data_IF_674511517238
#
_entry.id   IF_674511517238
#
_cell.length_a   1.000
_cell.length_b   1.000
_cell.length_c   1.000
_cell.angle_alpha   90.00
_cell.angle_beta   90.00
_cell.angle_gamma   90.00
#
_symmetry.space_group_name_H-M   'P 1'
#
loop_
_entity.id
_entity.type
_entity.pdbx_description
1 polymer ?
#
# COMPACT_ATOMS: atom_id res chain seq x y z
N UNK A 1 -34.74 0.19 -14.32
CA UNK A 1 -33.82 1.39 -14.33
C UNK A 1 -34.30 2.59 -13.62
N UNK A 2 -33.47 2.56 -12.45
CA UNK A 2 -33.34 4.12 -11.64
C UNK A 2 -32.02 4.67 -11.56
N UNK A 3 -31.82 5.67 -12.04
CA UNK A 3 -30.23 6.21 -12.22
C UNK A 3 -30.19 7.11 -10.23
N UNK A 4 -28.96 6.54 -10.30
CA UNK A 4 -28.70 7.60 -8.81
C UNK A 4 -27.80 8.50 -9.28
N UNK A 5 -27.93 9.71 -9.47
CA UNK A 5 -27.31 10.94 -8.95
C UNK A 5 -26.37 11.20 -7.74
N UNK A 6 -24.95 11.29 -7.56
CA UNK A 6 -24.42 11.44 -6.53
C UNK A 6 -23.84 12.94 -7.00
N UNK A 7 -24.62 13.76 -5.40
CA UNK A 7 -23.91 15.13 -5.11
C UNK A 7 -23.00 15.01 -4.78
N UNK A 8 -22.27 15.83 -4.81
CA UNK A 8 -21.00 16.29 -3.97
C UNK A 8 -20.85 16.45 -2.73
N UNK A 9 -19.62 15.72 -1.59
CA UNK A 9 -19.71 15.71 -0.18
C UNK A 9 -19.83 17.27 0.25
N UNK A 10 -20.32 18.17 1.18
CA UNK A 10 -19.57 19.24 1.88
C UNK A 10 -18.03 18.62 2.49
N UNK A 11 -17.67 19.87 2.78
CA UNK A 11 -15.89 19.41 3.59
C UNK A 11 -16.22 18.87 5.04
N UNK A 12 -15.57 18.07 5.26
CA UNK A 12 -14.85 17.89 6.86
C UNK A 12 -14.57 18.96 7.99
N UNK A 13 -15.35 19.07 8.90
CA UNK A 13 -15.06 19.57 10.26
C UNK A 13 -15.31 18.29 11.04
N UNK A 14 -14.32 18.50 12.23
CA UNK A 14 -13.84 17.56 13.01
C UNK A 14 -14.80 17.37 14.16
N UNK A 15 -15.85 16.39 14.36
CA UNK A 15 -16.37 16.10 15.70
C UNK A 15 -16.39 14.77 16.07
N UNK A 16 -16.10 14.43 16.96
CA UNK A 16 -16.61 12.79 17.55
C UNK A 16 -18.34 12.95 17.66
N UNK A 17 -19.12 12.16 17.27
CA UNK A 17 -20.42 11.89 17.64
C UNK A 17 -20.65 10.39 17.16
N UNK A 18 -21.18 9.63 18.25
CA UNK A 18 -22.30 8.54 17.99
C UNK A 18 -23.69 8.51 17.87
N UNK A 19 -23.53 8.44 16.14
CA UNK A 19 -25.03 8.51 16.06
C UNK A 19 -25.78 6.89 15.19
N UNK A 20 -26.57 6.69 15.79
CA UNK A 20 -27.55 5.32 15.71
C UNK A 20 -28.43 6.51 14.72
N UNK A 21 -28.52 6.21 13.59
CA UNK A 21 -29.73 6.95 12.45
C UNK A 21 -31.16 6.15 12.90
N UNK A 22 -32.10 6.72 13.96
CA UNK A 22 -33.12 6.16 13.44
C UNK A 22 -34.22 6.86 11.99
N UNK A 23 -34.60 5.76 11.75
CA UNK A 23 -35.26 6.43 9.97
C UNK A 23 -37.00 5.86 10.71
N UNK A 24 -37.25 7.47 10.80
CA UNK A 24 -38.79 7.36 11.18
C UNK A 24 -39.93 7.74 9.86
N UNK A 25 -40.43 6.21 9.46
CA UNK A 25 -41.19 6.58 8.37
C UNK A 25 -42.84 6.68 9.06
N UNK A 26 -43.42 7.84 8.64
CA UNK A 26 -44.92 7.90 9.25
C UNK A 26 -46.19 7.73 7.78
N UNK A 27 -46.50 6.44 8.68
CA UNK A 27 -47.76 6.00 7.48
C UNK A 27 -49.28 6.32 8.34
N UNK A 28 -50.12 6.27 7.48
CA UNK A 28 -51.66 6.96 8.11
C UNK A 28 -52.49 5.48 8.52
N UNK A 29 -53.30 4.97 9.30
CA UNK A 29 -54.15 4.42 9.74
C UNK A 29 -53.97 2.94 8.77
N UNK A 30 -54.45 2.22 9.85
CA UNK A 30 -55.15 0.93 10.03
C UNK A 30 -56.02 0.00 9.22
N UNK A 31 -55.61 -0.68 8.62
CA UNK A 31 -55.88 -1.53 8.52
C UNK A 31 -55.74 -3.17 8.68
N UNK A 32 -56.70 -4.05 9.34
CA UNK A 32 -56.51 -5.25 9.99
C UNK A 32 -56.51 -6.49 9.35
N UNK A 33 -55.33 -7.08 8.58
CA UNK A 33 -55.31 -8.27 8.07
C UNK A 33 -54.44 -9.07 8.46
N UNK A 34 -55.05 -10.13 9.25
CA UNK A 34 -54.44 -11.24 10.10
C UNK A 34 -53.49 -11.95 9.37
N UNK A 35 -52.19 -11.82 9.75
CA UNK A 35 -51.21 -12.38 8.70
C UNK A 35 -51.02 -13.82 9.68
N UNK A 36 -50.69 -15.17 10.05
CA UNK A 36 -49.89 -15.99 10.46
C UNK A 36 -48.57 -16.13 9.76
N UNK A 37 -47.76 -14.84 10.34
CA UNK A 37 -46.36 -15.02 9.92
C UNK A 37 -45.51 -15.74 10.85
N UNK A 38 -45.17 -17.23 10.19
CA UNK A 38 -43.94 -17.65 10.74
C UNK A 38 -42.67 -16.76 10.63
N UNK A 39 -42.57 -16.09 11.67
CA UNK A 39 -41.04 -15.36 11.36
C UNK A 39 -40.00 -15.99 11.79
N UNK A 40 -39.10 -16.57 10.77
CA UNK A 40 -38.00 -17.02 10.71
C UNK A 40 -37.07 -15.78 10.56
N UNK A 41 -36.33 -15.93 12.09
CA UNK A 41 -35.52 -15.18 12.42
C UNK A 41 -34.61 -14.96 11.46
N UNK A 42 -34.84 -13.75 9.88
CA UNK A 42 -33.48 -12.83 9.51
C UNK A 42 -32.55 -12.50 10.41
N UNK A 43 -31.79 -13.36 11.00
CA UNK A 43 -30.60 -13.45 11.75
C UNK A 43 -29.73 -11.44 10.80
N UNK A 44 -29.94 -10.82 11.17
CA UNK A 44 -28.98 -9.06 10.72
C UNK A 44 -27.81 -9.92 11.13
N UNK A 45 -27.30 -10.70 10.28
CA UNK A 45 -25.53 -10.38 10.10
C UNK A 45 -24.76 -9.20 10.08
N UNK A 46 -24.22 -9.08 11.58
CA UNK A 46 -23.43 -7.46 11.88
C UNK A 46 -22.54 -7.97 11.59
N UNK A 47 -21.92 -7.49 9.91
CA UNK A 47 -20.43 -7.67 10.10
C UNK A 47 -19.53 -6.45 10.25
N UNK A 48 -18.90 -7.09 11.24
CA UNK A 48 -17.28 -6.40 11.42
C UNK A 48 -16.69 -5.80 10.82
N UNK A 49 -15.82 -4.43 11.11
CA UNK A 49 -15.14 -4.27 10.14
C UNK A 49 -13.69 -5.51 9.48
N UNK A 50 -13.69 -5.85 10.54
CA UNK A 50 -12.31 -7.23 10.55
C UNK A 50 -12.58 -7.90 9.39
N UNK A 51 -14.24 -8.98 9.32
CA UNK A 51 -14.62 -9.44 8.33
C UNK A 51 -14.87 -8.81 6.83
N UNK A 52 -14.78 -7.23 7.23
CA UNK A 52 -14.99 -6.64 5.58
C UNK A 52 -13.64 -6.64 5.16
N UNK A 53 -12.52 -6.77 6.26
CA UNK A 53 -11.21 -5.93 5.60
C UNK A 53 -10.76 -7.90 5.13
N UNK A 54 -11.51 -8.65 5.41
CA UNK A 54 -10.97 -10.09 5.05
C UNK A 54 -11.44 -10.11 3.73
N UNK A 55 -12.83 -9.72 3.71
CA UNK A 55 -13.77 -10.18 2.19
C UNK A 55 -12.82 -9.03 0.88
N UNK A 56 -12.99 -7.98 1.40
CA UNK A 56 -11.84 -7.46 0.52
C UNK A 56 -10.33 -8.00 0.31
N UNK A 57 -9.70 -8.02 1.12
CA UNK A 57 -8.23 -8.52 0.56
C UNK A 57 -8.38 -10.24 0.45
N UNK A 58 -9.52 -11.49 0.47
CA UNK A 58 -9.71 -12.34 -0.41
C UNK A 58 -10.32 -12.10 -1.73
N UNK A 59 -10.86 -11.07 -2.26
CA UNK A 59 -11.03 -10.69 -3.41
C UNK A 59 -9.73 -10.07 -4.07
N UNK A 60 -9.29 -9.27 -3.78
CA UNK A 60 -7.82 -9.15 -4.01
C UNK A 60 -7.04 -9.60 -4.84
N UNK A 61 -6.88 -10.96 -3.66
CA UNK A 61 -5.80 -11.75 -4.26
C UNK A 61 -6.38 -12.76 -5.54
N UNK A 62 -7.53 -12.60 -5.88
CA UNK A 62 -8.13 -13.23 -7.30
C UNK A 62 -7.56 -12.58 -7.93
N UNK A 63 -7.22 -11.81 -8.38
CA UNK A 63 -6.16 -10.68 -9.37
C UNK A 63 -5.04 -11.30 -9.40
N UNK A 64 -4.09 -11.95 -8.50
CA UNK A 64 -2.56 -12.03 -8.23
C UNK A 64 -2.44 -13.60 -9.36
N UNK A 65 -1.68 -13.52 -10.22
CA UNK A 65 -1.46 -14.61 -11.18
C UNK A 65 -0.08 -14.95 -11.06
N UNK A 66 0.07 -16.21 -11.37
CA UNK A 66 1.52 -16.69 -11.69
C UNK A 66 2.26 -16.15 -12.54
N UNK A 67 3.75 -15.61 -12.11
CA UNK A 67 4.69 -14.86 -12.47
C UNK A 67 4.70 -13.29 -11.94
N UNK A 68 3.59 -12.48 -11.14
CA UNK A 68 3.76 -11.26 -11.11
C UNK A 68 4.89 -10.92 -9.65
N UNK A 69 4.79 -9.62 -10.63
CA UNK A 69 5.71 -9.09 -9.42
C UNK A 69 4.83 -8.09 -8.57
N UNK A 70 4.63 -7.49 -7.34
CA UNK A 70 3.44 -7.40 -6.83
C UNK A 70 4.05 -6.26 -5.63
N UNK A 71 3.08 -5.41 -5.13
CA UNK A 71 3.68 -5.10 -3.94
C UNK A 71 2.28 -6.16 -2.81
N UNK A 72 2.44 -6.99 -2.27
CA UNK A 72 1.73 -7.60 -1.16
C UNK A 72 0.87 -6.90 -0.52
N UNK A 73 0.99 -5.53 -0.09
CA UNK A 73 0.50 -4.86 0.60
C UNK A 73 0.42 -3.06 0.90
N UNK A 74 0.24 -2.71 -0.34
CA UNK A 74 -0.26 -1.17 -0.48
C UNK A 74 -1.09 -0.53 0.63
N UNK A 75 -0.19 0.21 1.45
CA UNK A 75 -0.61 1.20 2.40
C UNK A 75 -0.86 0.16 3.88
N UNK A 76 0.05 0.24 4.68
CA UNK A 76 0.11 -0.30 6.28
C UNK A 76 -0.73 -0.70 6.93
N UNK A 77 -1.81 -0.63 6.48
CA UNK A 77 -2.79 -1.24 7.34
C UNK A 77 -3.61 -2.30 7.47
N UNK A 78 -4.24 -2.46 8.80
CA UNK A 78 -5.06 -3.87 9.22
C UNK A 78 -5.71 -4.54 7.38
N UNK A 79 -5.92 -3.84 6.61
CA UNK A 79 -6.08 -4.99 5.41
C UNK A 79 -4.96 -6.01 4.79
N UNK A 80 -3.99 -4.93 4.31
CA UNK A 80 -2.70 -5.65 3.81
C UNK A 80 -2.25 -6.80 4.90
N UNK A 81 -2.25 -7.14 5.65
CA UNK A 81 -2.25 -8.13 6.79
C UNK A 81 -2.81 -9.10 5.95
N UNK A 82 -4.33 -9.70 6.24
CA UNK A 82 -5.34 -10.12 5.22
C UNK A 82 -4.74 -10.43 4.02
N UNK A 83 -3.94 -9.43 3.10
CA UNK A 83 -3.59 -10.08 1.92
C UNK A 83 -2.81 -11.22 2.15
N UNK A 84 -1.60 -10.37 2.78
CA UNK A 84 -0.62 -11.18 2.79
C UNK A 84 -0.74 -12.51 3.30
N UNK A 85 -1.50 -12.37 4.31
CA UNK A 85 -1.69 -14.10 4.83
C UNK A 85 -2.47 -14.92 4.39
N UNK A 86 -3.16 -14.27 2.79
CA UNK A 86 -4.00 -14.95 2.20
C UNK A 86 -2.77 -15.28 0.96
N UNK A 87 -2.10 -15.11 0.34
CA UNK A 87 -0.79 -15.28 -0.63
C UNK A 87 -0.06 -16.21 0.21
N UNK A 88 0.47 -15.59 1.47
CA UNK A 88 1.69 -17.20 2.25
C UNK A 88 0.42 -18.55 2.22
N UNK A 89 -0.95 -18.32 2.11
CA UNK A 89 -1.87 -19.42 2.43
C UNK A 89 -1.73 -20.25 1.15
N UNK A 90 -2.08 -19.27 -0.39
CA UNK A 90 -1.75 -19.62 -1.52
C UNK A 90 -0.49 -20.12 -1.97
N UNK A 91 0.78 -19.36 -1.55
CA UNK A 91 1.76 -20.44 -2.00
C UNK A 91 2.43 -21.70 -1.45
N UNK A 92 1.97 -21.42 0.07
CA UNK A 92 2.66 -22.91 1.27
C UNK A 92 1.26 -23.81 0.45
N UNK A 93 0.55 -23.87 -0.15
CA UNK A 93 -0.64 -24.92 -1.05
C UNK A 93 -0.41 -25.30 -2.10
N UNK A 94 0.96 -24.54 -2.88
CA UNK A 94 0.89 -24.60 -4.19
C UNK A 94 0.52 -23.99 -5.36
N UNK A 95 -1.17 -23.75 -4.82
CA UNK A 95 -2.14 -22.33 -6.12
C UNK A 95 -1.53 -21.65 -6.45
N UNK A 96 -1.15 -21.11 -6.01
CA UNK A 96 -0.01 -19.96 -6.22
C UNK A 96 1.09 -20.04 -6.31
N UNK A 97 2.01 -19.74 -7.52
CA UNK A 97 3.78 -20.08 -7.75
C UNK A 97 4.18 -18.69 -8.67
N UNK A 98 5.53 -18.78 -8.22
CA UNK A 98 6.56 -18.01 -8.78
C UNK A 98 5.84 -15.96 -8.59
N UNK A 99 5.74 -15.76 -7.06
CA UNK A 99 5.51 -14.48 -7.56
C UNK A 99 6.36 -13.91 -6.50
N UNK A 100 6.39 -12.72 -6.94
CA UNK A 100 7.52 -11.58 -6.17
C UNK A 100 7.12 -10.04 -5.08
N UNK A 101 7.53 -10.39 -4.22
CA UNK A 101 6.76 -8.88 -3.30
C UNK A 101 8.10 -8.35 -3.31
N UNK A 102 7.34 -6.62 -3.52
CA UNK A 102 7.74 -5.31 -3.49
C UNK A 102 7.26 -4.33 -2.14
N UNK A 103 7.51 -4.95 -1.01
CA UNK A 103 7.08 -4.36 0.28
C UNK A 103 7.42 -2.37 0.08
N UNK A 104 6.66 -1.71 0.31
CA UNK A 104 6.48 -0.30 0.56
C UNK A 104 6.98 0.13 1.88
N UNK A 105 7.32 -0.88 2.85
CA UNK A 105 7.40 -0.53 4.61
C UNK A 105 8.05 -1.92 4.82
N UNK A 106 9.24 -1.39 5.91
CA UNK A 106 9.80 -2.32 6.61
C UNK A 106 9.16 -3.77 7.51
N UNK A 107 7.77 -2.94 7.89
CA UNK A 107 6.52 -4.14 8.64
C UNK A 107 6.21 -4.90 7.74
N UNK A 108 5.88 -4.52 6.38
CA UNK A 108 5.33 -5.40 5.26
C UNK A 108 6.25 -6.53 4.55
N UNK A 109 7.34 -5.95 4.38
CA UNK A 109 8.67 -6.45 4.67
C UNK A 109 8.97 -7.68 5.51
N UNK A 110 9.18 -7.56 6.95
CA UNK A 110 9.00 -8.84 7.86
C UNK A 110 7.86 -9.81 7.69
N UNK A 111 7.07 -9.08 7.12
CA UNK A 111 5.75 -9.91 7.34
C UNK A 111 5.42 -10.77 6.12
N UNK A 112 5.53 -10.12 5.01
CA UNK A 112 5.67 -11.14 3.83
C UNK A 112 7.01 -12.20 3.60
N UNK A 113 8.24 -11.98 4.62
CA UNK A 113 8.85 -12.71 4.46
C UNK A 113 9.01 -14.28 5.56
N UNK A 114 8.21 -13.39 6.87
CA UNK A 114 7.59 -14.60 7.85
C UNK A 114 6.75 -15.60 7.26
N UNK A 115 5.98 -15.31 6.03
CA UNK A 115 5.19 -15.99 5.31
C UNK A 115 5.82 -16.88 4.13
N UNK A 116 7.20 -16.79 3.75
CA UNK A 116 8.07 -17.26 2.76
C UNK A 116 7.81 -16.59 1.27
N UNK A 117 7.60 -15.67 1.76
CA UNK A 117 7.39 -15.18 0.18
C UNK A 117 8.73 -14.42 0.05
N UNK A 118 8.74 -15.00 -1.65
CA UNK A 118 10.06 -14.25 -1.74
C UNK A 118 9.60 -12.99 -2.56
N UNK A 119 10.96 -12.02 -1.65
CA UNK A 119 10.95 -10.05 -2.29
C UNK A 119 11.81 -9.86 -3.15
N UNK A 120 11.52 -8.94 -3.91
CA UNK A 120 11.97 -8.48 -5.10
C UNK A 120 13.48 -7.74 -4.64
N UNK A 121 14.47 -8.20 -4.64
CA UNK A 121 15.93 -7.48 -4.36
C UNK A 121 16.77 -7.37 -5.70
N UNK A 122 16.82 -5.76 -5.59
CA UNK A 122 17.97 -5.66 -6.60
C UNK A 122 19.48 -5.47 -6.20
N UNK A 123 20.03 -6.81 -6.95
CA UNK A 123 21.31 -7.14 -6.19
C UNK A 123 22.44 -6.01 -6.44
N UNK A 124 22.26 -5.33 -7.58
CA UNK A 124 23.67 -3.93 -7.96
C UNK A 124 23.10 -3.10 -8.68
N UNK A 125 23.15 -1.70 -8.10
CA UNK A 125 22.64 -0.94 -8.71
C UNK A 125 24.24 0.23 -8.83
N UNK A 126 24.44 0.65 -10.22
CA UNK A 126 25.37 1.38 -10.75
C UNK A 126 24.84 2.89 -11.21
N UNK A 127 25.45 3.60 -10.45
CA UNK A 127 24.99 5.35 -10.95
C UNK A 127 25.91 6.36 -10.11
N UNK A 128 25.57 7.14 -10.80
CA UNK A 128 26.74 8.65 -11.28
C UNK A 128 26.82 9.54 -9.88
N UNK A 129 27.47 9.89 -9.18
CA UNK A 129 27.39 11.52 -8.22
C UNK A 129 27.76 12.58 -8.91
N UNK A 130 27.35 14.11 -8.13
CA UNK A 130 27.51 14.61 -8.62
C UNK A 130 29.22 15.49 -7.66
N UNK A 131 28.98 14.94 -6.49
CA UNK A 131 30.19 15.09 -5.45
C UNK A 131 30.13 13.63 -4.91
N UNK A 132 31.47 13.21 -4.22
CA UNK A 132 31.86 12.26 -3.59
C UNK A 132 32.96 12.82 -2.25
N UNK A 133 32.20 12.58 -1.01
CA UNK A 133 33.39 12.99 0.34
C UNK A 133 34.24 11.70 0.11
N UNK A 134 35.17 12.01 1.18
CA UNK A 134 36.35 10.86 2.08
C UNK A 134 35.54 9.84 2.85
N UNK A 135 34.06 9.81 3.02
CA UNK A 135 33.66 8.77 3.86
C UNK A 135 32.56 7.99 2.88
N UNK A 136 32.10 8.06 1.36
CA UNK A 136 31.77 7.93 0.23
C UNK A 136 30.12 7.94 0.58
N UNK A 137 29.70 9.73 1.00
CA UNK A 137 28.66 10.35 0.75
C UNK A 137 28.72 10.88 -0.09
N UNK A 138 27.71 11.40 -0.65
CA UNK A 138 27.33 11.54 -2.51
C UNK A 138 26.05 12.46 -1.89
N UNK A 139 26.71 13.80 -3.01
CA UNK A 139 25.95 14.50 -3.60
C UNK A 139 25.24 14.07 -5.04
N UNK A 140 23.59 14.01 -5.40
CA UNK A 140 23.36 14.06 -6.70
C UNK A 140 22.10 14.14 -7.10
N UNK A 141 21.90 14.68 -7.81
CA UNK A 141 20.87 14.72 -8.77
C UNK A 141 20.06 16.32 -9.65
N UNK A 142 21.80 16.79 -10.16
CA UNK A 142 21.84 17.87 -11.05
C UNK A 142 21.11 17.27 -12.12
N UNK A 143 21.25 16.01 -12.69
CA UNK A 143 19.99 15.75 -13.86
C UNK A 143 18.62 15.53 -13.71
N UNK A 144 18.04 15.94 -12.33
CA UNK A 144 16.37 16.01 -12.50
C UNK A 144 16.15 14.71 -12.37
N UNK A 145 16.43 13.64 -11.51
CA UNK A 145 16.09 12.41 -11.49
C UNK A 145 16.61 11.57 -10.14
N UNK A 146 16.43 12.65 -9.04
CA UNK A 146 17.03 12.39 -7.55
C UNK A 146 16.41 11.37 -6.90
N UNK A 147 15.01 11.59 -6.99
CA UNK A 147 13.87 10.55 -6.08
C UNK A 147 14.00 9.03 -6.95
N UNK A 148 13.84 9.17 -8.11
CA UNK A 148 13.66 7.83 -9.04
C UNK A 148 15.27 7.01 -8.65
N UNK A 149 16.61 7.81 -8.88
CA UNK A 149 17.40 6.99 -8.29
C UNK A 149 17.58 6.80 -7.29
N UNK A 150 17.12 8.04 -6.15
CA UNK A 150 17.18 7.13 -4.78
C UNK A 150 16.58 6.30 -3.82
N UNK A 151 15.44 5.99 -4.98
CA UNK A 151 14.67 4.72 -4.61
C UNK A 151 14.96 3.64 -5.06
N UNK A 152 15.57 3.91 -6.13
CA UNK A 152 16.20 2.04 -7.06
C UNK A 152 17.85 2.13 -6.07
N UNK A 153 18.37 2.90 -5.61
CA UNK A 153 19.72 2.77 -5.06
C UNK A 153 19.31 2.20 -3.57
N UNK A 154 18.25 2.79 -3.20
CA UNK A 154 17.86 2.35 -1.51
C UNK A 154 17.12 0.81 -1.33
N UNK A 155 16.44 0.46 -2.39
CA UNK A 155 15.90 -1.03 -3.02
C UNK A 155 17.51 -1.65 -3.08
N UNK A 156 18.61 -1.58 -3.47
CA UNK A 156 19.55 -2.50 -3.62
C UNK A 156 20.69 -3.08 -2.98
N UNK A 157 20.80 -4.42 -3.31
CA UNK A 157 22.00 -4.82 -2.12
C UNK A 157 23.11 -4.30 -1.78
N UNK A 158 23.67 -3.48 -3.16
CA UNK A 158 25.06 -2.94 -3.41
C UNK A 158 24.66 -1.98 -4.29
N UNK A 159 25.80 -0.38 -3.99
CA UNK A 159 25.73 0.27 -5.14
C UNK A 159 26.60 0.74 -5.22
N UNK A 160 27.33 1.01 -6.53
CA UNK A 160 28.42 1.35 -6.63
C UNK A 160 28.49 2.92 -7.60
N UNK A 161 29.36 3.77 -7.63
CA UNK A 161 29.23 5.19 -8.36
C UNK A 161 30.29 5.18 -9.41
N UNK A 162 29.85 5.66 -10.45
CA UNK A 162 30.99 5.23 -11.77
C UNK A 162 31.76 6.83 -11.44
N UNK A 163 32.42 7.44 -10.99
CA UNK A 163 33.05 8.73 -11.01
C UNK A 163 34.26 9.06 -11.24
N UNK A 164 35.01 10.23 -11.77
CA UNK A 164 36.51 10.70 -11.91
C UNK A 164 37.26 11.39 -10.90
N UNK A 165 38.19 11.63 -10.56
CA UNK A 165 38.82 12.28 -9.71
C UNK A 165 38.12 13.59 -9.76
N UNK A 166 37.46 14.61 -10.62
CA UNK A 166 37.17 15.89 -10.54
C UNK A 166 36.09 15.94 -9.63
N UNK A 167 34.92 15.10 -9.36
CA UNK A 167 33.79 14.61 -7.94
C UNK A 167 34.27 14.40 -6.50
N UNK A 168 35.87 14.61 -6.43
CA UNK A 168 36.01 14.13 -4.86
C UNK A 168 35.82 15.38 -4.28
N UNK A 169 35.55 15.59 -3.04
CA UNK A 169 35.69 17.12 -2.07
C UNK A 169 35.86 16.48 -1.44
N UNK A 170 36.70 17.51 -0.22
CA UNK A 170 36.93 17.22 1.18
C UNK A 170 35.58 16.80 2.57
N UNK A 171 34.04 17.91 1.75
CA UNK A 171 33.15 17.78 2.29
C UNK A 171 32.03 18.04 1.17
N UNK A 172 30.75 17.43 1.45
CA UNK A 172 29.40 18.06 0.46
C UNK A 172 29.67 18.88 0.50
N UNK A 173 29.32 19.85 -0.89
CA UNK A 173 29.23 21.36 -1.04
C UNK A 173 30.44 21.75 -1.87
N UNK A 174 31.37 21.27 -1.24
CA UNK A 174 32.73 21.60 -1.85
C UNK A 174 32.82 22.29 -3.19
N UNK A 175 32.43 21.33 -4.14
CA UNK A 175 32.86 21.70 -5.45
C UNK A 175 31.86 23.60 -5.81
N UNK A 176 30.98 23.65 -4.85
CA UNK A 176 30.12 25.20 -5.29
C UNK A 176 29.20 24.50 -6.60
N UNK A 177 28.89 23.54 -7.02
CA UNK A 177 27.31 23.41 -7.49
C UNK A 177 26.02 23.15 -7.19
N UNK A 178 25.00 23.19 -7.01
CA UNK A 178 23.72 23.17 -6.68
C UNK A 178 23.29 21.89 -6.07
N UNK A 179 23.22 21.64 -4.77
CA UNK A 179 22.82 21.17 -3.87
C UNK A 179 21.19 20.36 -3.99
N UNK A 180 21.06 19.55 -5.48
CA UNK A 180 19.27 19.39 -5.41
C UNK A 180 18.57 19.12 -4.61
N UNK A 181 17.13 19.75 -4.55
CA UNK A 181 16.16 19.18 -3.60
C UNK A 181 14.90 19.48 -4.34
N UNK A 182 14.06 18.23 -4.50
CA UNK A 182 13.10 17.88 -5.31
C UNK A 182 11.67 18.10 -4.40
N UNK A 183 10.69 19.46 -4.91
CA UNK A 183 9.75 19.94 -4.07
C UNK A 183 9.02 20.27 -4.57
N UNK A 184 7.23 19.87 -4.28
CA UNK A 184 5.88 20.18 -4.72
C UNK A 184 5.50 21.43 -5.41
#
# INVERSE_FOLDING_TARGET
>A
MASIFLSSPPSFSSAHHNASTHLILHTPNSLNLRTMSHSLPIRAITLTWDYLKRLAANKAVEFVKRGMVLDPGTGTGSTATFVIAKLGTLLASGQLIDIVGVPTSKRTEDKVLSLGIPLFVLGLTIDDADEVDPNLNLIKGCGGALVCKKMVEAASNKFVTDKDDTKLVDGLGGSGLAMPVEVV
#
